data_IF_156185026280
#
_entry.id   IF_156185026280
#
_cell.length_a   1.000
_cell.length_b   1.000
_cell.length_c   1.000
_cell.angle_alpha   90.00
_cell.angle_beta   90.00
_cell.angle_gamma   90.00
#
_symmetry.space_group_name_H-M   'P 1'
#
loop_
_entity.id
_entity.type
_entity.pdbx_description
1 polymer ?
#
# COMPACT_ATOMS: atom_id res chain seq x y z
N UNK A 1 -40.97 -4.89 2.98
CA UNK A 1 -40.45 -3.76 2.03
C UNK A 1 -39.48 -4.48 0.80
N UNK A 2 -39.95 -4.30 -0.30
CA UNK A 2 -39.41 -4.13 -1.47
C UNK A 2 -37.60 -4.63 -1.56
N UNK A 3 -37.01 -5.92 -1.70
CA UNK A 3 -35.63 -5.82 -2.12
C UNK A 3 -35.26 -5.89 -3.79
N UNK A 4 -34.50 -4.86 -4.16
CA UNK A 4 -33.83 -5.14 -5.44
C UNK A 4 -32.74 -5.62 -5.33
N UNK A 5 -32.33 -6.33 -6.32
CA UNK A 5 -31.06 -7.22 -6.21
C UNK A 5 -29.59 -6.65 -7.42
N UNK A 6 -29.21 -6.31 -7.19
CA UNK A 6 -27.49 -5.96 -8.36
C UNK A 6 -26.61 -7.20 -7.96
N UNK A 7 -25.55 -7.73 -8.63
CA UNK A 7 -24.26 -8.30 -8.19
C UNK A 7 -23.03 -7.35 -9.00
N UNK A 8 -22.06 -7.77 -8.49
CA UNK A 8 -21.12 -6.05 -8.48
C UNK A 8 -19.86 -7.51 -9.41
N UNK A 9 -20.46 -8.67 -9.77
CA UNK A 9 -19.60 -9.46 -10.96
C UNK A 9 -19.40 -8.39 -12.66
N UNK A 10 -18.38 -9.00 -12.78
CA UNK A 10 -17.90 -8.60 -14.50
C UNK A 10 -19.20 -8.61 -15.36
N UNK A 11 -19.33 -7.65 -16.11
CA UNK A 11 -20.30 -7.92 -16.88
C UNK A 11 -20.06 -8.90 -17.97
N UNK A 12 -20.97 -9.82 -18.13
CA UNK A 12 -22.22 -9.46 -18.64
C UNK A 12 -23.15 -10.06 -17.64
N UNK A 13 -22.22 -10.59 -16.53
CA UNK A 13 -22.62 -11.52 -15.16
C UNK A 13 -23.47 -10.35 -14.08
N UNK A 14 -22.44 -9.72 -14.02
CA UNK A 14 -23.56 -8.59 -13.30
C UNK A 14 -22.66 -7.08 -13.47
N UNK A 15 -23.18 -6.17 -12.90
CA UNK A 15 -23.19 -4.70 -13.71
C UNK A 15 -21.65 -4.16 -13.02
N UNK A 16 -20.82 -4.90 -12.87
CA UNK A 16 -19.43 -4.67 -12.95
C UNK A 16 -19.06 -3.39 -11.91
N UNK A 17 -18.46 -2.52 -12.78
CA UNK A 17 -18.12 -1.06 -12.04
C UNK A 17 -19.15 -0.39 -11.47
N UNK A 18 -20.22 -0.40 -12.07
CA UNK A 18 -21.56 0.52 -11.88
C UNK A 18 -21.62 -0.24 -10.14
N UNK A 19 -21.99 -1.69 -9.84
CA UNK A 19 -22.09 -2.45 -8.93
C UNK A 19 -21.65 -1.72 -7.84
N UNK A 20 -20.08 -2.38 -8.10
CA UNK A 20 -19.08 -2.25 -6.95
C UNK A 20 -19.24 -0.55 -6.86
N UNK A 21 -19.29 0.50 -7.42
CA UNK A 21 -19.67 1.90 -7.00
C UNK A 21 -20.80 1.85 -6.21
N UNK A 22 -21.60 1.76 -6.33
CA UNK A 22 -22.79 1.63 -5.60
C UNK A 22 -22.44 0.63 -4.30
N UNK A 23 -22.06 -0.18 -3.78
CA UNK A 23 -21.89 -0.97 -3.05
C UNK A 23 -21.03 -0.08 -2.18
N UNK A 24 -19.78 0.37 -2.84
CA UNK A 24 -19.37 1.83 -2.37
C UNK A 24 -20.17 2.75 -1.37
N UNK A 25 -20.89 3.21 -2.11
CA UNK A 25 -21.76 4.20 -1.71
C UNK A 25 -22.61 3.80 -0.55
N UNK A 26 -23.40 2.85 -0.74
CA UNK A 26 -24.08 1.79 0.57
C UNK A 26 -23.32 1.72 1.77
N UNK A 27 -22.03 1.01 1.75
CA UNK A 27 -21.41 1.48 2.82
C UNK A 27 -20.27 2.77 3.54
N UNK A 28 -20.04 3.65 2.52
CA UNK A 28 -19.59 5.27 3.20
C UNK A 28 -20.05 6.12 2.67
N UNK A 29 -22.02 6.15 2.67
CA UNK A 29 -22.10 7.74 2.54
C UNK A 29 -23.32 7.01 3.76
N UNK A 30 -24.28 8.20 3.77
CA UNK A 30 -25.24 8.27 4.65
C UNK A 30 -26.50 6.89 4.87
N UNK A 31 -25.48 5.52 4.22
CA UNK A 31 -26.32 4.46 4.27
C UNK A 31 -27.77 4.10 3.24
N UNK A 32 -27.73 5.30 2.69
CA UNK A 32 -28.89 5.03 1.37
C UNK A 32 -28.62 3.77 0.98
N UNK A 33 -29.90 3.09 0.52
CA UNK A 33 -29.98 1.83 -0.19
C UNK A 33 -29.64 0.60 0.73
N UNK A 34 -29.17 0.53 1.85
CA UNK A 34 -28.92 -0.19 3.01
C UNK A 34 -29.68 0.02 4.50
N UNK A 35 -29.37 0.79 4.92
CA UNK A 35 -29.37 0.96 6.39
C UNK A 35 -30.97 2.06 6.42
N UNK A 36 -30.89 3.07 5.14
CA UNK A 36 -32.36 3.82 4.88
C UNK A 36 -32.88 3.15 3.46
N UNK A 37 -34.34 3.10 3.68
CA UNK A 37 -34.40 2.89 2.03
C UNK A 37 -34.33 3.97 1.14
N UNK A 38 -34.23 3.37 -0.03
CA UNK A 38 -34.62 4.27 -1.29
C UNK A 38 -35.90 4.44 -1.69
N UNK A 39 -36.52 5.68 -2.39
CA UNK A 39 -38.14 5.94 -2.88
C UNK A 39 -37.59 6.20 -4.53
N UNK A 40 -38.75 4.84 -4.77
CA UNK A 40 -38.87 5.24 -6.31
C UNK A 40 -39.34 6.46 -6.83
N UNK A 41 -39.05 7.07 -8.10
CA UNK A 41 -39.50 8.35 -8.58
C UNK A 41 -39.24 8.63 -9.91
N UNK A 42 -40.66 8.38 -10.56
CA UNK A 42 -40.38 8.30 -11.95
C UNK A 42 -40.83 9.48 -12.95
N UNK A 43 -40.79 10.50 -12.05
CA UNK A 43 -40.93 12.44 -12.59
C UNK A 43 -39.52 12.75 -12.50
N UNK A 44 -39.49 13.33 -13.43
CA UNK A 44 -37.95 14.32 -13.49
C UNK A 44 -36.68 13.49 -13.49
N UNK A 45 -37.00 12.40 -13.88
CA UNK A 45 -35.44 10.98 -14.36
C UNK A 45 -34.23 12.07 -14.62
N UNK A 46 -34.30 12.31 -15.77
CA UNK A 46 -33.92 13.09 -16.58
C UNK A 46 -32.87 14.79 -16.27
N UNK A 47 -34.26 15.33 -15.27
CA UNK A 47 -33.26 16.42 -14.62
C UNK A 47 -32.52 16.25 -13.37
N UNK A 48 -32.58 14.85 -13.14
CA UNK A 48 -32.19 14.50 -11.39
C UNK A 48 -30.76 14.05 -12.06
N UNK A 49 -30.79 13.11 -13.00
CA UNK A 49 -29.17 12.74 -14.03
C UNK A 49 -28.08 14.08 -14.16
N UNK A 50 -29.27 15.07 -15.27
CA UNK A 50 -28.76 16.28 -15.39
C UNK A 50 -28.28 16.97 -14.17
N UNK A 51 -28.86 17.10 -13.13
CA UNK A 51 -27.76 17.58 -11.88
C UNK A 51 -26.83 16.89 -11.18
N UNK A 52 -26.53 15.77 -11.15
CA UNK A 52 -26.07 14.73 -10.86
C UNK A 52 -24.55 14.19 -11.75
N UNK A 53 -24.98 14.18 -12.59
CA UNK A 53 -24.11 13.94 -13.90
C UNK A 53 -23.81 15.14 -15.01
N UNK A 54 -24.54 16.00 -15.12
CA UNK A 54 -24.56 16.96 -16.09
C UNK A 54 -22.80 17.61 -16.33
N UNK A 55 -22.37 17.72 -15.14
CA UNK A 55 -20.91 18.36 -15.16
C UNK A 55 -19.77 17.34 -15.20
N UNK A 56 -20.37 16.17 -15.25
CA UNK A 56 -19.67 15.20 -15.42
C UNK A 56 -18.43 14.78 -16.45
N UNK A 57 -17.48 14.69 -16.12
CA UNK A 57 -16.19 14.71 -17.09
C UNK A 57 -15.76 13.36 -18.05
N UNK A 58 -16.05 12.92 -18.46
CA UNK A 58 -15.75 11.36 -19.29
C UNK A 58 -14.14 11.17 -19.03
N UNK A 59 -13.53 10.34 -18.58
CA UNK A 59 -12.02 9.71 -18.31
C UNK A 59 -11.73 8.84 -19.36
N UNK A 60 -12.01 9.10 -20.59
CA UNK A 60 -11.55 7.69 -21.52
C UNK A 60 -10.39 7.72 -21.57
N UNK A 61 -9.29 8.15 -21.30
CA UNK A 61 -7.63 8.06 -20.77
C UNK A 61 -7.57 6.87 -19.49
N UNK A 62 -9.09 6.57 -19.11
CA UNK A 62 -8.80 5.69 -17.87
C UNK A 62 -10.05 4.62 -17.85
N UNK A 63 -11.33 4.73 -18.54
CA UNK A 63 -12.08 3.96 -19.01
C UNK A 63 -12.74 4.14 -20.05
N UNK A 64 -12.54 2.91 -21.13
CA UNK A 64 -12.69 3.04 -22.39
C UNK A 64 -14.20 3.63 -22.83
N UNK A 65 -14.88 3.40 -22.49
CA UNK A 65 -16.12 3.59 -22.60
C UNK A 65 -16.96 4.90 -21.45
N UNK A 66 -15.93 5.54 -20.83
CA UNK A 66 -16.80 5.86 -19.88
C UNK A 66 -18.02 6.80 -19.56
N UNK A 67 -18.78 6.59 -18.74
CA UNK A 67 -19.94 7.53 -18.22
C UNK A 67 -19.99 7.26 -16.41
N UNK A 68 -21.22 8.74 -16.39
CA UNK A 68 -21.37 8.57 -14.68
C UNK A 68 -22.54 7.69 -14.34
N UNK A 69 -22.04 7.21 -13.28
CA UNK A 69 -22.97 6.03 -12.50
C UNK A 69 -23.39 6.46 -11.56
N UNK A 70 -24.60 7.65 -11.10
CA UNK A 70 -24.99 8.31 -10.07
C UNK A 70 -25.51 7.27 -9.05
N UNK A 71 -25.21 7.45 -7.78
CA UNK A 71 -25.93 6.92 -6.73
C UNK A 71 -26.35 8.31 -5.22
N UNK A 72 -27.25 8.11 -4.65
CA UNK A 72 -28.93 7.35 -5.02
C UNK A 72 -29.07 7.67 -6.28
N UNK A 73 -29.60 7.16 -6.85
CA UNK A 73 -30.07 7.22 -8.25
C UNK A 73 -31.21 8.34 -8.74
N UNK A 74 -30.97 8.51 -9.76
CA UNK A 74 -31.99 9.81 -10.65
C UNK A 74 -33.74 8.71 -10.56
N UNK A 75 -33.69 7.56 -10.48
CA UNK A 75 -34.73 7.42 -10.71
C UNK A 75 -35.32 6.92 -9.00
N UNK A 76 -34.39 7.97 -8.44
CA UNK A 76 -34.73 7.71 -6.78
C UNK A 76 -35.41 9.17 -5.94
N UNK A 77 -36.02 9.38 -5.16
CA UNK A 77 -36.21 11.14 -5.04
C UNK A 77 -35.15 11.76 -3.95
N UNK A 78 -34.34 10.58 -3.22
CA UNK A 78 -33.01 10.83 -3.25
C UNK A 78 -32.02 11.36 -3.90
N UNK A 79 -31.90 11.14 -5.13
CA UNK A 79 -30.94 11.11 -6.37
C UNK A 79 -31.53 12.72 -6.80
N UNK A 80 -30.10 13.14 -7.66
CA UNK A 80 -30.32 14.75 -8.54
C UNK A 80 -29.79 15.39 -7.37
N UNK A 81 -28.84 15.02 -6.62
CA UNK A 81 -28.63 16.25 -6.11
C UNK A 81 -26.86 16.86 -7.00
N UNK A 82 -26.49 17.86 -6.55
CA UNK A 82 -25.85 19.00 -7.36
C UNK A 82 -24.31 17.86 -7.38
N UNK A 83 -23.98 17.40 -8.61
CA UNK A 83 -22.40 16.76 -9.32
C UNK A 83 -21.36 17.18 -8.45
N UNK A 84 -21.35 18.82 -8.19
CA UNK A 84 -20.12 19.26 -7.24
C UNK A 84 -20.20 19.00 -5.97
N UNK A 85 -21.15 18.21 -5.29
CA UNK A 85 -21.05 18.18 -3.91
C UNK A 85 -21.04 15.98 -4.17
N UNK A 86 -20.90 15.43 -5.10
CA UNK A 86 -20.59 14.04 -4.78
C UNK A 86 -19.63 13.77 -4.81
N UNK A 87 -19.17 12.49 -4.26
CA UNK A 87 -17.55 11.62 -4.24
C UNK A 87 -17.79 11.50 -5.30
N UNK A 88 -16.51 11.65 -6.17
CA UNK A 88 -16.29 11.33 -7.24
C UNK A 88 -15.31 9.92 -7.58
N UNK A 89 -15.82 8.73 -8.26
CA UNK A 89 -15.14 7.27 -7.77
C UNK A 89 -14.69 6.59 -9.15
N UNK A 90 -13.67 5.63 -8.99
CA UNK A 90 -13.16 5.26 -9.81
C UNK A 90 -13.18 3.68 -9.12
N UNK A 91 -14.24 2.77 -9.97
CA UNK A 91 -14.13 1.37 -9.84
C UNK A 91 -13.35 1.08 -10.51
N UNK A 92 -12.48 0.03 -10.21
CA UNK A 92 -11.45 -0.98 -10.98
C UNK A 92 -11.24 -2.04 -10.79
N UNK A 93 -11.31 -3.35 -11.25
CA UNK A 93 -11.46 -5.35 -11.12
C UNK A 93 -10.42 -4.88 -10.91
N UNK A 94 -9.98 -5.67 -9.64
CA UNK A 94 -8.29 -6.58 -9.35
C UNK A 94 -8.10 -7.48 -10.21
N UNK A 95 -7.12 -7.44 -10.48
CA UNK A 95 -6.59 -8.58 -11.23
C UNK A 95 -6.56 -10.21 -10.47
N UNK A 96 -6.82 -10.16 -9.40
CA UNK A 96 -6.86 -11.29 -8.47
C UNK A 96 -8.57 -11.32 -8.13
N UNK A 97 -9.62 -10.64 -8.41
CA UNK A 97 -10.74 -11.05 -7.67
C UNK A 97 -11.19 -9.61 -7.21
N UNK A 98 -12.32 -9.28 -7.20
CA UNK A 98 -12.75 -7.93 -6.83
C UNK A 98 -12.89 -6.77 -7.40
N UNK A 99 -13.05 -5.60 -6.30
CA UNK A 99 -13.16 -4.24 -6.76
C UNK A 99 -12.62 -3.86 -5.81
N UNK A 100 -11.77 -2.47 -6.20
CA UNK A 100 -11.03 -1.29 -5.86
C UNK A 100 -11.81 0.16 -6.21
N UNK A 101 -12.48 0.57 -5.32
CA UNK A 101 -13.52 2.09 -5.71
C UNK A 101 -12.14 2.97 -5.08
N UNK A 102 -11.00 3.40 -5.96
CA UNK A 102 -10.70 4.80 -5.65
C UNK A 102 -11.68 5.83 -5.87
N UNK A 103 -11.68 7.02 -4.22
CA UNK A 103 -11.85 8.27 -4.72
C UNK A 103 -10.97 9.43 -4.75
N UNK A 104 -11.39 9.88 -6.11
CA UNK A 104 -10.88 10.90 -7.23
C UNK A 104 -10.85 12.44 -6.02
N UNK A 105 -12.15 12.56 -6.16
CA UNK A 105 -12.61 13.48 -4.97
C UNK A 105 -13.69 13.26 -4.29
N UNK A 106 -13.94 14.19 -3.04
CA UNK A 106 -14.74 14.34 -2.24
C UNK A 106 -14.53 13.58 -1.37
N UNK A 107 -15.78 12.67 -0.56
CA UNK A 107 -15.33 11.28 0.08
C UNK A 107 -16.19 11.11 0.80
N UNK A 108 -16.55 9.79 2.18
CA UNK A 108 -17.63 9.61 2.48
C UNK A 108 -18.51 10.48 3.33
N UNK A 109 -17.99 11.56 3.78
CA UNK A 109 -18.97 12.76 3.90
C UNK A 109 -20.02 13.25 2.84
N UNK A 110 -19.91 13.22 1.74
CA UNK A 110 -20.78 13.50 0.47
C UNK A 110 -22.08 13.24 0.63
N UNK A 111 -23.14 13.77 0.00
CA UNK A 111 -24.66 13.38 -0.09
C UNK A 111 -24.86 12.20 -0.80
N UNK A 112 -23.70 12.15 -1.66
CA UNK A 112 -23.92 11.55 -3.42
C UNK A 112 -22.71 11.13 -3.40
N UNK A 113 -22.60 10.02 -4.66
CA UNK A 113 -21.42 9.77 -5.41
C UNK A 113 -21.77 9.56 -6.90
N UNK A 114 -21.03 10.02 -7.77
CA UNK A 114 -20.62 9.66 -9.46
C UNK A 114 -19.56 9.06 -9.46
N UNK A 115 -19.66 7.73 -10.49
CA UNK A 115 -19.04 7.32 -10.46
C UNK A 115 -18.14 7.09 -12.13
N UNK A 116 -17.09 6.72 -12.52
CA UNK A 116 -16.04 7.04 -13.77
C UNK A 116 -16.78 5.00 -14.09
N UNK A 117 -17.86 4.84 -14.88
CA UNK A 117 -17.84 3.68 -15.18
C UNK A 117 -18.57 2.95 -16.89
N UNK A 118 -17.82 1.99 -17.10
CA UNK A 118 -17.99 1.52 -18.55
C UNK A 118 -19.41 1.52 -18.87
N UNK A 119 -20.25 2.06 -20.25
CA UNK A 119 -21.60 2.54 -20.63
C UNK A 119 -22.15 0.92 -20.37
N UNK A 120 -21.62 -0.61 -20.87
CA UNK A 120 -21.87 -1.51 -20.85
C UNK A 120 -22.50 -2.13 -19.20
N UNK A 121 -21.51 -2.25 -18.11
CA UNK A 121 -21.66 -2.05 -17.04
C UNK A 121 -23.24 -1.30 -16.30
N UNK A 122 -22.73 -0.33 -16.67
CA UNK A 122 -24.38 0.86 -16.51
C UNK A 122 -25.52 0.50 -16.69
N UNK A 123 -25.49 -0.06 -18.32
CA UNK A 123 -26.26 -0.44 -19.16
C UNK A 123 -27.26 -1.87 -18.08
N UNK A 124 -26.51 -2.38 -18.07
CA UNK A 124 -26.97 -3.62 -17.02
C UNK A 124 -26.96 -3.29 -15.57
N UNK A 125 -26.07 -2.77 -15.13
CA UNK A 125 -27.16 -1.78 -13.98
C UNK A 125 -28.41 -1.70 -13.93
N UNK A 126 -28.52 -0.67 -14.81
CA UNK A 126 -30.13 -0.33 -14.89
C UNK A 126 -31.00 -1.19 -15.33
N UNK A 127 -30.50 -2.13 -16.27
CA UNK A 127 -31.69 -3.48 -16.82
C UNK A 127 -32.13 -4.11 -15.37
N UNK A 128 -30.80 -4.24 -14.67
CA UNK A 128 -31.32 -5.23 -13.48
C UNK A 128 -31.95 -4.23 -12.25
N UNK A 129 -31.70 -3.28 -12.13
CA UNK A 129 -32.73 -2.31 -11.70
C UNK A 129 -34.28 -2.13 -12.07
N UNK A 130 -34.08 -1.87 -13.43
CA UNK A 130 -35.55 -2.06 -13.93
C UNK A 130 -36.43 -3.05 -13.65
N UNK A 131 -35.50 -4.58 -13.99
CA UNK A 131 -36.09 -5.82 -13.66
C UNK A 131 -36.55 -5.77 -11.90
N UNK A 132 -35.63 -5.82 -11.68
CA UNK A 132 -36.13 -5.56 -9.72
C UNK A 132 -37.01 -5.02 -9.19
N UNK A 133 -37.72 -4.08 -10.02
CA UNK A 133 -38.46 -3.06 -10.02
C UNK A 133 -39.95 -3.87 -10.20
N UNK A 134 -40.03 -4.19 -11.46
CA UNK A 134 -40.96 -5.17 -12.20
C UNK A 134 -41.27 -6.41 -11.45
N UNK A 135 -40.25 -7.14 -10.73
CA UNK A 135 -40.23 -8.38 -9.82
C UNK A 135 -40.98 -8.10 -8.52
N UNK A 136 -40.22 -7.22 -8.31
CA UNK A 136 -40.75 -6.80 -6.56
C UNK A 136 -42.13 -5.56 -6.96
N UNK A 137 -42.71 -5.30 -8.46
CA UNK A 137 -43.76 -4.82 -8.01
C UNK A 137 -43.42 -3.31 -7.55
N UNK A 138 -42.60 -2.52 -7.34
CA UNK A 138 -42.39 -1.50 -6.90
C UNK A 138 -42.55 0.02 -7.99
N UNK A 139 -43.87 -0.17 -7.66
CA UNK A 139 -44.30 1.72 -7.93
C UNK A 139 -43.73 3.04 -7.64
N UNK A 140 -44.28 4.40 -8.28
CA UNK A 140 -43.84 4.96 -8.05
C UNK A 140 -44.18 5.44 -6.75
N UNK A 141 -43.16 5.88 -5.76
CA UNK A 141 -43.32 6.54 -4.08
C UNK A 141 -43.15 5.69 -3.31
N UNK A 142 -42.82 4.29 -3.67
CA UNK A 142 -42.63 3.40 -3.04
C UNK A 142 -41.16 3.28 -2.53
N UNK A 143 -40.83 2.53 -1.00
CA UNK A 143 -39.23 2.78 -0.69
C UNK A 143 -39.20 0.78 -1.01
N UNK A 144 -37.93 0.74 -1.38
CA UNK A 144 -37.47 0.06 -1.46
C UNK A 144 -35.75 -0.06 -1.37
N UNK A 145 -35.52 -1.60 -0.76
CA UNK A 145 -34.05 -1.74 -0.49
C UNK A 145 -33.10 -2.48 -1.77
N UNK A 146 -31.84 -1.89 -1.94
CA UNK A 146 -30.87 -2.42 -2.93
C UNK A 146 -30.15 -3.45 -2.08
N UNK A 147 -29.96 -4.62 -2.55
CA UNK A 147 -28.88 -5.60 -2.09
C UNK A 147 -28.00 -5.78 -3.36
N UNK A 148 -26.79 -5.55 -2.89
CA UNK A 148 -25.47 -5.61 -4.20
C UNK A 148 -24.80 -6.65 -2.94
N UNK A 149 -24.95 -8.19 -4.24
CA UNK A 149 -23.88 -9.32 -3.94
C UNK A 149 -23.00 -9.24 -4.70
N UNK A 150 -21.44 -8.88 -3.67
CA UNK A 150 -20.57 -8.72 -3.81
C UNK A 150 -19.60 -7.96 -2.63
N UNK A 151 -18.17 -7.80 -2.75
CA UNK A 151 -17.54 -7.54 -1.95
C UNK A 151 -16.61 -6.20 -2.34
N UNK A 152 -16.60 -5.27 -1.36
CA UNK A 152 -15.72 -4.29 -1.55
C UNK A 152 -14.89 -4.32 -0.51
N UNK A 153 -14.48 -5.71 -0.33
CA UNK A 153 -12.80 -6.34 0.66
C UNK A 153 -12.18 -5.40 -0.43
N UNK A 154 -11.58 -3.65 0.18
CA UNK A 154 -10.80 -3.14 -0.94
C UNK A 154 -9.46 -4.12 -1.51
N UNK A 155 -9.83 -4.30 -2.49
CA UNK A 155 -8.16 -4.97 -2.58
C UNK A 155 -6.67 -4.42 -2.23
N UNK A 156 -6.06 -5.20 -1.56
CA UNK A 156 -4.51 -5.01 -0.94
C UNK A 156 -3.93 -4.82 -1.77
N UNK A 157 -2.23 -4.36 -2.46
CA UNK A 157 -1.09 -4.09 -2.17
C UNK A 157 -1.20 -5.98 -1.85
N UNK A 158 -0.23 -6.64 -2.84
CA UNK A 158 0.13 -8.30 -2.74
C UNK A 158 0.96 -8.32 -1.32
N UNK A 159 1.77 -7.53 -0.82
CA UNK A 159 2.44 -7.71 0.32
C UNK A 159 1.56 -7.38 1.72
N UNK A 160 0.33 -6.39 1.44
CA UNK A 160 -0.32 -6.31 2.67
C UNK A 160 -1.58 -7.53 2.98
N UNK A 161 -1.78 -8.24 1.87
CA UNK A 161 -2.68 -9.81 1.96
C UNK A 161 -1.73 -10.30 3.00
N UNK A 162 -0.64 -11.00 2.68
CA UNK A 162 -0.57 -11.69 4.08
C UNK A 162 0.97 -11.64 4.13
N UNK A 163 0.83 -11.12 5.27
CA UNK A 163 2.09 -10.96 6.30
C UNK A 163 3.17 -12.57 5.97
N UNK A 164 4.57 -11.97 6.03
CA UNK A 164 4.85 -13.57 6.25
C UNK A 164 4.87 -13.75 7.45
N UNK A 165 5.10 -15.66 7.94
CA UNK A 165 5.34 -15.57 9.20
C UNK A 165 6.92 -15.54 9.56
N UNK A 166 7.04 -14.70 11.09
CA UNK A 166 7.93 -13.98 11.73
C UNK A 166 7.97 -12.86 11.25
N UNK A 167 7.26 -12.53 10.41
CA UNK A 167 7.01 -10.58 10.59
C UNK A 167 6.24 -10.34 11.99
N UNK A 168 6.93 -8.87 12.07
CA UNK A 168 6.04 -7.64 13.05
C UNK A 168 5.42 -6.64 12.65
N UNK A 169 4.34 -6.10 12.97
CA UNK A 169 3.37 -5.09 12.61
C UNK A 169 3.89 -4.02 12.62
N UNK A 170 4.34 -3.62 11.34
CA UNK A 170 4.81 -1.56 11.50
C UNK A 170 3.93 -0.86 10.81
N UNK A 171 3.10 -0.34 11.94
CA UNK A 171 2.42 1.15 10.61
C UNK A 171 0.58 -0.35 10.23
N UNK A 172 0.68 0.30 9.25
CA UNK A 172 -0.26 -0.64 8.08
C UNK A 172 0.24 -1.63 7.35
N UNK A 173 1.75 -1.54 7.75
CA UNK A 173 2.78 -3.09 7.10
C UNK A 173 2.56 -3.92 7.91
N UNK A 174 4.30 -4.63 7.41
CA UNK A 174 4.80 -5.22 8.37
C UNK A 174 5.99 -5.54 8.34
N UNK A 175 7.38 -5.42 8.97
CA UNK A 175 8.63 -5.64 8.83
C UNK A 175 8.45 -7.44 9.33
N UNK A 176 9.78 -7.98 8.26
CA UNK A 176 10.33 -9.43 8.48
C UNK A 176 11.72 -9.14 8.69
N UNK A 177 11.80 -9.37 9.79
CA UNK A 177 14.18 -9.88 9.96
C UNK A 177 14.30 -11.11 10.02
N UNK A 178 15.26 -11.54 9.66
CA UNK A 178 15.66 -13.12 9.04
C UNK A 178 17.34 -13.32 9.63
N UNK A 179 18.13 -13.94 10.26
CA UNK A 179 19.24 -14.31 10.72
C UNK A 179 20.12 -15.53 10.02
N UNK A 180 21.10 -15.44 10.02
CA UNK A 180 21.92 -16.43 9.74
C UNK A 180 23.05 -17.00 10.83
N UNK A 181 23.15 -17.80 11.46
CA UNK A 181 23.99 -18.44 12.58
C UNK A 181 25.67 -18.43 12.06
N UNK A 182 26.33 -17.62 12.67
CA UNK A 182 27.40 -17.57 13.03
C UNK A 182 28.59 -18.45 13.94
N UNK A 183 29.99 -18.81 13.61
CA UNK A 183 30.51 -19.14 14.77
C UNK A 183 31.06 -18.47 15.95
N UNK A 184 31.16 -17.58 15.69
CA UNK A 184 31.76 -16.15 16.29
C UNK A 184 30.70 -14.68 15.88
N UNK A 185 30.37 -14.09 17.24
CA UNK A 185 29.74 -12.71 16.70
C UNK A 185 31.09 -11.82 16.44
N UNK A 186 32.26 -12.03 17.06
CA UNK A 186 33.22 -11.35 16.57
C UNK A 186 34.57 -12.19 16.70
N UNK A 187 35.08 -12.36 14.82
CA UNK A 187 35.45 -13.22 14.23
C UNK A 187 37.74 -12.45 14.48
N UNK A 188 37.41 -11.51 14.19
CA UNK A 188 38.59 -10.84 14.46
C UNK A 188 39.31 -10.26 15.60
N UNK A 189 39.00 -10.50 16.33
CA UNK A 189 39.26 -10.22 17.80
C UNK A 189 40.08 -11.14 18.45
N UNK A 190 41.33 -10.88 19.36
CA UNK A 190 41.86 -11.97 20.14
C UNK A 190 41.55 -12.98 20.23
N UNK A 191 40.37 -13.02 21.08
CA UNK A 191 39.30 -13.63 21.46
C UNK A 191 38.34 -14.12 20.92
N UNK A 192 38.05 -14.78 19.72
CA UNK A 192 36.91 -14.38 19.23
C UNK A 192 35.73 -14.67 19.81
N UNK A 193 34.72 -13.97 19.83
CA UNK A 193 33.49 -14.54 20.63
C UNK A 193 32.56 -15.39 20.50
N UNK A 194 31.74 -15.57 21.11
CA UNK A 194 31.08 -16.82 21.44
C UNK A 194 29.91 -16.95 19.99
N UNK A 195 29.41 -18.25 19.86
CA UNK A 195 28.74 -18.43 18.73
C UNK A 195 27.59 -17.36 18.83
N UNK A 196 26.77 -17.23 17.41
CA UNK A 196 25.63 -15.89 17.73
C UNK A 196 25.07 -16.26 16.47
N UNK A 197 24.31 -15.21 15.91
CA UNK A 197 23.92 -14.64 14.64
C UNK A 197 24.45 -13.62 14.31
N UNK A 198 23.91 -13.22 12.92
CA UNK A 198 24.10 -12.05 11.90
C UNK A 198 22.58 -12.11 11.33
N UNK A 199 22.47 -10.61 11.00
CA UNK A 199 21.57 -9.96 9.83
C UNK A 199 21.73 -10.88 8.33
N UNK A 200 20.55 -11.56 8.26
CA UNK A 200 20.21 -12.44 6.87
C UNK A 200 19.74 -11.61 5.51
N UNK A 201 18.48 -11.08 5.91
CA UNK A 201 17.59 -10.40 5.01
C UNK A 201 16.56 -9.81 5.49
N UNK A 202 16.28 -8.30 5.17
CA UNK A 202 15.42 -7.66 5.92
C UNK A 202 13.84 -6.85 5.04
N UNK A 203 12.96 -7.74 5.29
CA UNK A 203 12.06 -7.29 3.86
C UNK A 203 10.87 -6.46 4.78
N UNK A 204 10.08 -5.52 3.54
CA UNK A 204 8.98 -4.64 4.48
C UNK A 204 7.96 -4.58 3.82
N UNK A 205 6.94 -4.76 3.95
CA UNK A 205 5.59 -3.90 3.08
C UNK A 205 5.16 -2.50 4.06
N UNK A 206 5.65 -1.23 3.16
CA UNK A 206 5.26 -0.07 3.95
C UNK A 206 3.87 0.46 3.05
N UNK A 207 2.87 0.87 3.95
CA UNK A 207 1.58 1.47 3.61
C UNK A 207 1.72 2.79 4.62
N UNK A 208 0.67 3.36 3.95
CA UNK A 208 0.15 4.48 4.63
C UNK A 208 -0.42 4.58 6.10
N UNK A 209 -0.09 5.43 6.87
CA UNK A 209 0.53 5.74 7.22
C UNK A 209 2.44 5.14 8.01
N UNK A 210 3.46 5.43 7.31
CA UNK A 210 4.36 4.56 7.85
C UNK A 210 4.39 5.46 9.57
N UNK A 211 4.85 4.35 10.24
CA UNK A 211 5.26 4.52 11.71
C UNK A 211 6.91 4.96 11.75
N UNK A 212 7.29 5.89 12.47
CA UNK A 212 8.63 5.60 13.30
C UNK A 212 9.16 4.48 13.88
N UNK A 213 10.43 3.70 14.04
CA UNK A 213 10.94 2.59 14.55
C UNK A 213 11.85 3.03 15.85
N UNK A 214 13.11 2.61 15.97
CA UNK A 214 14.00 2.55 17.56
C UNK A 214 15.17 3.49 16.46
N UNK A 215 15.78 3.74 17.65
CA UNK A 215 17.63 4.08 17.35
C UNK A 215 18.17 3.14 17.11
N UNK A 216 19.14 2.76 16.03
CA UNK A 216 19.95 2.02 16.56
C UNK A 216 20.91 1.78 17.97
N UNK A 217 20.77 0.71 18.75
CA UNK A 217 21.80 0.72 19.77
C UNK A 217 22.28 -0.94 20.15
N UNK A 218 23.36 -0.93 21.02
CA UNK A 218 23.46 -2.50 21.23
C UNK A 218 24.97 -2.75 20.66
N UNK A 219 25.48 -3.94 21.13
CA UNK A 219 26.63 -4.70 20.69
C UNK A 219 26.26 -5.47 19.73
N UNK A 220 26.44 -5.47 18.21
CA UNK A 220 25.70 -6.08 17.13
C UNK A 220 26.89 -6.94 16.50
N UNK A 221 26.50 -7.98 16.37
CA UNK A 221 26.95 -9.27 15.30
C UNK A 221 28.51 -8.11 14.20
N UNK A 222 29.65 -8.33 14.23
CA UNK A 222 30.65 -7.57 14.27
C UNK A 222 31.22 -6.54 14.26
N UNK A 223 30.57 -5.97 15.56
CA UNK A 223 30.73 -4.50 15.87
C UNK A 223 32.35 -4.24 16.89
N UNK A 224 32.54 -5.43 17.13
CA UNK A 224 34.17 -5.06 17.50
C UNK A 224 34.83 -5.74 16.23
N UNK A 225 34.98 -6.29 15.79
CA UNK A 225 35.32 -6.45 14.54
C UNK A 225 35.66 -5.40 13.46
N UNK A 226 34.62 -4.50 13.45
CA UNK A 226 34.54 -3.03 12.65
C UNK A 226 35.40 -1.97 13.15
N UNK A 227 35.69 -1.97 14.75
CA UNK A 227 36.42 -0.79 15.98
C UNK A 227 37.95 -1.28 15.31
N UNK A 228 38.23 -2.36 15.43
CA UNK A 228 39.66 -3.24 15.21
C UNK A 228 39.87 -2.74 13.82
N UNK A 229 39.04 -2.79 12.42
CA UNK A 229 39.25 -3.03 11.29
C UNK A 229 39.63 -1.22 11.13
N UNK A 230 38.64 -0.75 12.02
CA UNK A 230 38.88 1.14 11.71
C UNK A 230 40.49 1.56 12.60
N UNK A 231 40.33 1.14 13.61
CA UNK A 231 41.90 0.91 14.50
C UNK A 231 43.08 0.77 13.16
N UNK A 232 43.19 -0.62 12.90
CA UNK A 232 44.16 -0.69 11.96
C UNK A 232 44.34 -0.13 10.58
N UNK A 233 43.48 0.18 10.03
CA UNK A 233 43.41 1.19 9.19
C UNK A 233 43.56 3.05 9.59
N UNK A 234 44.06 3.59 10.83
CA UNK A 234 44.49 4.84 11.43
C UNK A 234 43.55 5.46 11.01
N UNK A 235 41.66 4.91 10.74
CA UNK A 235 40.88 5.60 10.34
C UNK A 235 39.93 6.39 11.46
N UNK A 236 39.73 7.86 11.60
CA UNK A 236 38.45 8.43 12.28
C UNK A 236 37.41 8.63 11.86
N UNK A 237 36.94 8.16 10.74
CA UNK A 237 35.32 7.77 10.01
C UNK A 237 34.87 7.24 11.11
N UNK A 238 33.61 7.69 11.37
CA UNK A 238 32.46 7.42 12.28
C UNK A 238 32.00 5.59 11.98
N UNK A 239 32.00 4.68 12.51
CA UNK A 239 30.85 3.13 12.47
C UNK A 239 29.61 3.59 12.59
N UNK A 240 28.83 3.10 12.16
CA UNK A 240 27.39 3.00 12.47
C UNK A 240 26.66 1.60 12.48
N UNK A 241 25.66 1.70 13.22
CA UNK A 241 24.97 0.56 13.17
C UNK A 241 23.69 0.75 12.20
N UNK A 242 23.79 0.37 10.98
CA UNK A 242 23.57 0.66 10.16
C UNK A 242 21.78 -0.46 9.94
N UNK A 243 21.02 0.20 9.73
CA UNK A 243 19.68 -0.54 9.27
C UNK A 243 19.47 -1.36 8.29
N UNK A 244 18.81 -2.26 8.35
CA UNK A 244 18.37 -2.59 6.97
C UNK A 244 17.13 -2.31 6.44
N UNK A 245 16.24 -2.82 7.16
CA UNK A 245 15.15 -1.46 7.25
C UNK A 245 14.98 0.04 8.39
N UNK A 246 15.55 0.98 7.25
CA UNK A 246 15.22 2.45 8.27
C UNK A 246 14.57 2.42 9.39
N UNK A 247 14.81 3.30 10.35
CA UNK A 247 13.80 3.53 11.17
C UNK A 247 12.73 4.17 11.15
N UNK A 248 13.34 5.34 10.15
CA UNK A 248 12.15 6.79 9.34
C UNK A 248 11.06 5.60 8.73
N UNK A 249 10.96 4.70 8.48
CA UNK A 249 10.61 3.10 7.45
C UNK A 249 9.51 2.10 8.74
N UNK A 250 9.93 2.05 9.41
CA UNK A 250 9.29 1.95 10.84
C UNK A 250 10.35 0.60 11.52
N UNK A 251 11.87 0.31 10.81
CA UNK A 251 12.10 -0.83 11.50
C UNK A 251 13.56 -0.24 13.15
N UNK A 252 13.71 -1.36 13.52
CA UNK A 252 13.48 -1.30 14.99
C UNK A 252 15.55 -1.53 14.77
N UNK A 253 15.67 -1.19 16.09
CA UNK A 253 17.52 -1.21 16.39
C UNK A 253 17.33 -1.27 17.82
N UNK A 254 17.01 -1.40 18.84
CA UNK A 254 16.89 -1.50 20.21
C UNK A 254 17.08 -2.74 20.74
N UNK A 255 18.11 -2.89 21.99
CA UNK A 255 18.16 -4.03 22.23
C UNK A 255 16.67 -4.91 23.14
N UNK A 256 15.62 -3.58 23.76
CA UNK A 256 14.57 -4.40 24.31
C UNK A 256 13.26 -4.32 23.15
N UNK A 257 13.50 -4.22 22.37
CA UNK A 257 12.81 -4.55 21.06
C UNK A 257 13.05 -5.82 20.17
N UNK A 258 13.93 -6.35 20.58
CA UNK A 258 14.87 -7.33 19.46
C UNK A 258 15.19 -6.51 17.91
N UNK A 259 15.36 -5.28 18.03
CA UNK A 259 16.25 -5.06 16.44
C UNK A 259 17.26 -4.92 15.99
N UNK A 260 18.01 -5.61 17.21
CA UNK A 260 19.51 -5.74 16.57
C UNK A 260 19.69 -6.67 15.21
N UNK A 261 18.71 -7.91 15.18
CA UNK A 261 19.15 -8.45 13.86
C UNK A 261 18.37 -7.60 12.96
N UNK A 262 18.40 -6.38 12.97
CA UNK A 262 18.36 -5.45 11.39
C UNK A 262 19.18 -4.58 11.25
N UNK A 263 20.28 -4.91 12.40
CA UNK A 263 21.48 -3.95 11.65
C UNK A 263 22.39 -4.90 11.51
N UNK A 264 23.67 -3.94 11.01
CA UNK A 264 24.82 -3.93 10.88
C UNK A 264 25.62 -3.57 10.98
N UNK A 265 27.17 -3.66 11.11
CA UNK A 265 28.22 -2.73 11.19
C UNK A 265 28.49 -2.01 9.36
N UNK A 266 28.66 -0.66 9.90
CA UNK A 266 28.96 -0.27 8.90
C UNK A 266 29.75 1.39 8.55
N UNK A 267 29.91 1.78 7.44
CA UNK A 267 30.62 3.23 7.96
C UNK A 267 29.40 3.91 7.81
N UNK A 268 29.11 5.34 8.82
CA UNK A 268 28.72 6.13 8.90
C UNK A 268 28.33 6.95 7.50
N UNK A 269 29.60 7.59 7.27
CA UNK A 269 29.79 7.65 5.84
C UNK A 269 30.33 7.08 5.07
N UNK A 270 29.57 6.90 3.88
CA UNK A 270 29.43 5.35 2.47
C UNK A 270 28.28 4.97 3.07
N UNK A 271 28.14 3.45 3.47
CA UNK A 271 27.09 2.62 3.03
C UNK A 271 25.57 3.08 3.79
N UNK A 272 25.69 3.78 5.30
CA UNK A 272 24.70 4.57 6.11
C UNK A 272 24.02 6.08 5.37
N UNK A 273 25.64 6.50 5.01
CA UNK A 273 25.01 8.14 4.36
C UNK A 273 26.14 8.49 3.52
N UNK A 274 25.29 9.38 2.37
CA UNK A 274 26.43 9.86 1.34
C UNK A 274 25.32 9.80 0.16
N UNK A 275 26.00 9.47 -1.20
CA UNK A 275 25.32 9.61 -2.49
C UNK A 275 26.19 8.81 -3.31
N UNK A 276 25.55 7.71 -3.66
CA UNK A 276 24.70 6.60 -3.48
C UNK A 276 24.96 5.88 -1.98
N UNK A 277 23.90 5.88 -1.18
CA UNK A 277 23.93 5.29 0.32
C UNK A 277 22.52 4.57 0.55
N UNK A 278 22.30 3.38 1.65
CA UNK A 278 21.47 3.49 1.85
C UNK A 278 20.15 4.31 2.18
N UNK A 279 20.53 5.88 2.94
CA UNK A 279 20.08 6.91 2.96
C UNK A 279 19.46 7.52 1.38
N UNK A 280 20.08 7.16 0.55
CA UNK A 280 19.56 7.97 -1.20
C UNK A 280 18.31 7.07 -1.33
N UNK A 281 17.97 5.18 -1.46
CA UNK A 281 16.94 4.76 -1.31
C UNK A 281 16.18 4.59 -0.51
N UNK A 282 16.45 5.43 1.01
CA UNK A 282 15.48 5.09 1.93
C UNK A 282 14.66 6.23 2.04
N UNK A 283 15.58 7.38 1.27
CA UNK A 283 14.33 8.62 1.18
C UNK A 283 13.72 8.66 0.17
N UNK A 284 14.28 8.05 -0.59
CA UNK A 284 13.12 8.11 -1.89
C UNK A 284 11.41 6.81 -1.38
N UNK A 285 11.88 6.05 -0.48
CA UNK A 285 10.82 4.93 0.22
C UNK A 285 9.98 6.07 1.21
N UNK A 286 10.49 6.53 1.82
CA UNK A 286 10.35 7.20 2.58
C UNK A 286 8.97 8.62 2.16
N UNK A 287 9.35 9.17 1.18
CA UNK A 287 8.49 10.00 -0.17
C UNK A 287 7.40 9.48 -0.95
N UNK A 288 8.10 8.74 -1.08
CA UNK A 288 7.13 7.36 -1.64
C UNK A 288 5.65 6.96 -0.74
N UNK A 289 6.13 6.26 0.06
CA UNK A 289 5.18 5.88 1.58
C UNK A 289 4.35 6.98 1.75
N UNK A 290 4.16 8.17 1.80
CA UNK A 290 3.18 8.87 2.37
C UNK A 290 2.10 9.15 1.56
N UNK A 291 0.99 9.45 1.89
CA UNK A 291 -0.17 9.63 1.11
C UNK A 291 -0.43 10.85 0.24
N UNK A 292 -1.11 10.86 -0.54
CA UNK A 292 -1.33 11.34 -2.34
C UNK A 292 -1.40 13.02 -1.21
N UNK A 293 -2.11 12.99 -0.66
CA UNK A 293 -2.48 14.67 -0.12
C UNK A 293 -1.05 15.59 0.68
N UNK A 294 -0.08 14.27 1.60
CA UNK A 294 1.31 15.07 1.53
C UNK A 294 2.30 14.79 0.68
N UNK A 295 1.99 14.30 -0.50
CA UNK A 295 3.18 14.58 -1.51
C UNK A 295 3.63 13.00 -1.88
N UNK A 296 2.97 12.08 -1.47
CA UNK A 296 3.70 10.59 -1.50
C UNK A 296 2.54 10.01 -2.79
N UNK A 297 2.58 8.91 -3.05
CA UNK A 297 2.49 8.26 -4.35
C UNK A 297 1.21 7.09 -3.90
N UNK A 298 1.37 6.60 -2.52
CA UNK A 298 0.51 5.29 -2.46
C UNK A 298 -0.90 5.82 -2.03
N UNK A 299 -2.01 5.07 -2.43
CA UNK A 299 -3.08 5.24 -2.22
C UNK A 299 -3.40 4.23 -0.84
N UNK A 300 -4.85 4.29 -0.47
CA UNK A 300 -4.82 3.74 0.79
C UNK A 300 -4.40 2.12 1.36
N UNK A 301 -4.94 1.28 0.41
CA UNK A 301 -4.35 0.22 -0.06
C UNK A 301 -3.15 -0.40 -0.83
N UNK A 302 -2.39 0.97 -1.01
CA UNK A 302 -1.43 0.42 -2.10
C UNK A 302 0.00 0.08 -0.76
N UNK A 303 1.04 -0.40 -1.15
CA UNK A 303 1.91 -0.44 -0.54
C UNK A 303 3.73 -0.60 -1.40
N UNK A 304 4.72 -0.30 -0.52
CA UNK A 304 6.01 -0.35 -1.27
C UNK A 304 6.47 -2.06 -0.85
N UNK A 305 6.72 -2.95 -0.85
CA UNK A 305 7.22 -3.97 -1.21
C UNK A 305 9.23 -3.65 -0.75
N UNK A 306 9.73 -4.15 -0.14
CA UNK A 306 11.06 -2.32 0.03
C UNK A 306 11.77 -4.41 0.66
N UNK A 307 13.18 -4.50 0.05
CA UNK A 307 13.77 -5.36 0.23
C UNK A 307 15.43 -5.41 0.69
N UNK A 308 16.11 -5.52 1.59
CA UNK A 308 17.65 -5.67 1.87
C UNK A 308 18.12 -6.94 2.66
N UNK A 309 19.06 -7.07 1.61
CA UNK A 309 19.61 -8.17 1.53
C UNK A 309 21.12 -7.91 2.01
N UNK A 310 22.17 -8.28 3.30
CA UNK A 310 23.15 -7.96 3.31
C UNK A 310 24.25 -9.29 2.44
N UNK A 311 25.47 -8.75 1.82
CA UNK A 311 26.07 -9.90 0.98
C UNK A 311 27.53 -10.15 1.81
N UNK A 312 27.97 -11.09 2.16
CA UNK A 312 29.07 -11.39 2.89
C UNK A 312 29.72 -12.48 2.08
N UNK A 313 31.02 -12.42 2.61
CA UNK A 313 32.09 -12.72 1.85
C UNK A 313 31.80 -14.79 1.69
N UNK A 314 31.56 -15.44 3.39
CA UNK A 314 31.72 -16.56 3.40
C UNK A 314 30.49 -16.75 4.59
N UNK A 315 30.32 -18.12 4.98
CA UNK A 315 29.87 -18.02 6.26
C UNK A 315 29.71 -18.05 7.47
N UNK A 316 31.16 -17.43 7.79
CA UNK A 316 32.02 -16.96 8.95
C UNK A 316 31.61 -15.76 9.10
N UNK A 317 31.80 -14.77 7.95
CA UNK A 317 31.70 -13.36 7.77
C UNK A 317 30.24 -12.96 9.23
N UNK A 318 31.18 -11.91 10.05
CA UNK A 318 30.05 -11.27 10.73
C UNK A 318 29.76 -9.39 9.96
N UNK A 319 30.54 -9.29 9.05
CA UNK A 319 30.40 -7.86 8.81
C UNK A 319 29.83 -7.73 7.38
N UNK A 320 28.84 -7.37 6.76
CA UNK A 320 28.93 -7.91 5.01
C UNK A 320 30.09 -6.90 4.03
N UNK A 321 30.14 -7.20 2.95
CA UNK A 321 30.99 -6.12 1.91
C UNK A 321 29.96 -5.30 1.43
N UNK A 322 28.77 -5.32 1.73
CA UNK A 322 27.61 -4.43 0.98
C UNK A 322 26.44 -5.29 1.52
N UNK A 323 25.34 -4.60 0.96
CA UNK A 323 24.13 -4.68 0.51
C UNK A 323 23.32 -4.66 -1.07
N UNK A 324 22.39 -5.56 -0.78
CA UNK A 324 21.66 -5.14 -1.89
C UNK A 324 20.33 -4.87 -1.50
N UNK A 325 19.61 -3.92 -2.20
CA UNK A 325 18.11 -3.54 -2.17
C UNK A 325 17.54 -3.02 -3.55
N UNK A 326 16.13 -3.17 -2.73
CA UNK A 326 15.20 -3.27 -3.59
C UNK A 326 14.06 -2.87 -3.67
N UNK A 327 13.10 -1.96 -4.53
CA UNK A 327 11.99 -1.93 -4.08
C UNK A 327 10.99 -1.89 -5.07
N UNK A 328 9.79 -2.44 -5.29
CA UNK A 328 8.72 -1.73 -6.23
C UNK A 328 7.02 -1.66 -5.34
N UNK A 329 6.22 -0.41 -6.15
CA UNK A 329 5.40 0.11 -5.57
C UNK A 329 4.21 -1.38 -5.94
N UNK A 330 3.52 -2.16 -5.39
CA UNK A 330 2.58 -2.56 -5.47
C UNK A 330 1.20 -2.27 -5.03
N UNK A 331 0.42 -2.19 -6.18
CA UNK A 331 -0.88 -1.48 -6.24
C UNK A 331 -1.93 -2.40 -5.78
N UNK A 332 -2.85 -1.49 -4.89
CA UNK A 332 -4.24 -2.60 -5.07
C UNK A 332 -4.90 -3.01 -6.19
N UNK A 333 -5.04 -2.88 -7.05
CA UNK A 333 -4.91 -3.48 -8.49
C UNK A 333 -4.20 -4.38 -8.84
N UNK A 334 -3.74 -5.15 -8.07
CA UNK A 334 -2.74 -6.29 -8.57
C UNK A 334 -1.43 -5.34 -9.56
N UNK A 335 -1.24 -4.84 -10.14
CA UNK A 335 -0.51 -3.85 -10.65
C UNK A 335 1.04 -3.88 -9.66
N UNK A 336 2.33 -3.97 -10.41
CA UNK A 336 3.43 -3.14 -9.87
C UNK A 336 4.19 -2.74 -10.34
N UNK A 337 4.71 -1.37 -10.09
CA UNK A 337 6.24 -0.88 -10.77
C UNK A 337 7.58 -0.84 -9.81
N UNK A 338 8.69 -0.97 -10.11
CA UNK A 338 9.28 -0.70 -9.54
C UNK A 338 9.91 0.86 -9.02
N UNK A 339 9.99 0.97 -7.79
CA UNK A 339 10.56 2.32 -6.99
C UNK A 339 12.04 2.44 -7.24
N UNK A 340 12.52 1.24 -7.34
CA UNK A 340 14.06 1.76 -7.60
C UNK A 340 14.69 -0.44 -7.97
N UNK A 341 15.37 -0.18 -8.69
CA UNK A 341 15.99 -1.83 -9.08
C UNK A 341 17.13 -2.29 -8.53
N UNK A 342 17.48 -3.69 -8.36
CA UNK A 342 18.31 -4.11 -7.65
C UNK A 342 19.44 -2.92 -7.31
N UNK A 343 20.03 -2.45 -5.94
CA UNK A 343 21.46 -1.50 -6.26
C UNK A 343 21.76 -2.29 -4.97
N UNK A 344 23.30 -2.04 -5.53
CA UNK A 344 24.39 -2.62 -4.65
C UNK A 344 25.32 -1.58 -3.59
N UNK A 345 25.14 -1.49 -2.44
CA UNK A 345 25.81 -0.51 -1.68
C UNK A 345 27.10 -1.22 -1.18
N UNK A 346 28.38 -0.90 -1.63
CA UNK A 346 29.44 -1.64 -0.98
C UNK A 346 29.52 -0.79 0.66
N UNK A 347 30.33 -1.78 1.53
CA UNK A 347 30.25 -1.16 2.91
C UNK A 347 31.87 -0.56 2.90
N UNK A 348 31.84 0.42 2.03
CA UNK A 348 33.39 0.83 1.93
C UNK A 348 33.25 2.49 1.95
N UNK A 349 34.39 3.15 3.12
CA UNK A 349 34.55 4.58 3.41
C UNK A 349 34.15 5.53 2.31
N UNK A 350 33.02 6.17 2.36
CA UNK A 350 32.74 7.59 1.03
C UNK A 350 32.43 6.58 -0.15
N UNK A 351 32.28 5.55 -0.28
CA UNK A 351 32.32 5.21 -1.52
C UNK A 351 33.38 4.68 -2.68
N UNK A 352 34.02 4.54 -1.34
CA UNK A 352 35.93 5.22 -2.32
C UNK A 352 35.95 3.74 -2.96
N UNK A 353 35.60 2.74 -2.39
CA UNK A 353 35.86 1.25 -3.58
C UNK A 353 36.89 0.74 -1.96
N UNK A 354 37.63 1.82 -1.12
CA UNK A 354 38.54 1.20 -0.22
C UNK A 354 37.81 1.30 0.86
N UNK A 355 38.61 0.60 2.14
CA UNK A 355 38.28 0.17 3.62
C UNK A 355 37.00 -0.28 3.67
N UNK A 356 36.70 -1.43 2.74
CA UNK A 356 35.24 -2.36 2.90
C UNK A 356 35.45 -2.65 4.62
N UNK A 357 34.53 -2.89 5.14
CA UNK A 357 34.41 -3.32 6.27
C UNK A 357 34.32 -4.41 6.41
N UNK A 358 33.85 -5.38 5.74
CA UNK A 358 33.45 -6.68 5.32
C UNK A 358 34.10 -7.74 5.64
N UNK A 359 34.34 -8.59 6.71
CA UNK A 359 35.16 -9.58 6.50
C UNK A 359 35.19 -10.78 6.10
#
# INVERSE_FOLDING_TARGET
MPVVRMSDQQSPAGAGAAAAAYLWAQNNLAGWGRDKPLTRAMADVAGRTARTCGAFRARTDLVASDTCGEFPFAVTREGGVDGAQCAETLPRHSTRGGWVVDVLDGGAGSPCMRAHVPVADRQVADGQLSEGFANQRVVDGDQFKLEIAGSIAEPQAVCLQNAPTGSFRSGNGWIKNTTDPVPHVNKTTPTPGPPGVRAAAAQACLSTPTVEGSDAKGDITGWADAELFRQANLSTAGLARCHLIANILGGTGKIDDGGQINLVPCWQSGMNTGTPSMRTYEALAQKSAKAVKDGGILGPNDAIFYEVTPDYRDGTSTIPVGVKMSARIERSDGTSQLLFPDVYITNTYKNTGQLNLGN
#
